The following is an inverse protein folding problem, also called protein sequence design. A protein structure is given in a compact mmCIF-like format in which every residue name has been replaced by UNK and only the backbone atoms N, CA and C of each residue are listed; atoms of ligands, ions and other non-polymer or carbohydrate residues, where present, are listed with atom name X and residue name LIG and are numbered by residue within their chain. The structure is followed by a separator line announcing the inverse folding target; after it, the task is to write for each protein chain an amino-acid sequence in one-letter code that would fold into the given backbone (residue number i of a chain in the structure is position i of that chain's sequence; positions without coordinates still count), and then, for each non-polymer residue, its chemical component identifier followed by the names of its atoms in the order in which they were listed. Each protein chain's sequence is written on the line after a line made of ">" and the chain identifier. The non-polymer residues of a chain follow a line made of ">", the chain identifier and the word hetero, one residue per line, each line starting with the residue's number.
data_IF_579013023091
#
_entry.id   IF_579013023091
#
_cell.length_a   1.000
_cell.length_b   1.000
_cell.length_c   1.000
_cell.angle_alpha   90.00
_cell.angle_beta   90.00
_cell.angle_gamma   90.00
#
_symmetry.space_group_name_H-M   'P 1'
#
loop_
_entity.id
_entity.type
_entity.pdbx_description
1 polymer ?
#
# COMPACT_ATOMS: atom_id res chain seq x y z
N UNK A 1 -51.14 41.19 -30.54
CA UNK A 1 -50.13 40.77 -29.41
C UNK A 1 -50.12 39.76 -27.87
N UNK A 2 -51.05 39.57 -27.66
CA UNK A 2 -51.40 38.49 -26.65
C UNK A 2 -50.80 36.53 -27.31
N UNK A 3 -50.89 36.48 -28.44
CA UNK A 3 -50.43 35.36 -28.82
C UNK A 3 -48.99 35.62 -29.04
N UNK A 4 -48.00 36.47 -29.65
CA UNK A 4 -46.61 36.45 -28.82
C UNK A 4 -45.97 36.46 -27.62
N UNK A 5 -46.61 36.66 -26.47
CA UNK A 5 -46.32 36.87 -25.14
C UNK A 5 -46.42 35.07 -24.57
N UNK A 6 -47.31 34.42 -25.29
CA UNK A 6 -47.64 33.23 -24.67
C UNK A 6 -46.65 31.91 -25.33
N UNK A 7 -45.68 32.33 -26.88
CA UNK A 7 -44.80 32.12 -27.26
C UNK A 7 -43.37 32.26 -26.20
N UNK A 8 -43.28 33.09 -25.97
CA UNK A 8 -42.13 34.02 -25.24
C UNK A 8 -42.41 33.05 -23.71
N UNK A 9 -42.97 32.92 -23.25
CA UNK A 9 -43.15 32.65 -21.71
C UNK A 9 -43.13 31.30 -21.71
N UNK A 10 -43.34 29.87 -22.87
CA UNK A 10 -43.47 28.63 -23.33
C UNK A 10 -41.84 28.51 -23.11
N UNK A 11 -41.13 29.25 -23.74
CA UNK A 11 -39.80 29.45 -24.41
C UNK A 11 -39.09 29.58 -22.97
N UNK A 12 -38.91 30.58 -21.94
CA UNK A 12 -38.24 30.87 -20.59
C UNK A 12 -38.59 29.97 -20.09
N UNK A 13 -39.96 29.22 -19.91
CA UNK A 13 -39.93 27.95 -19.02
C UNK A 13 -39.04 26.89 -19.72
N UNK A 14 -39.17 26.74 -20.52
CA UNK A 14 -38.37 25.78 -21.54
C UNK A 14 -37.02 25.80 -21.21
N UNK A 15 -35.99 26.84 -21.35
CA UNK A 15 -34.61 27.18 -21.13
C UNK A 15 -34.66 27.04 -19.95
N UNK A 16 -35.43 27.10 -18.98
CA UNK A 16 -35.05 27.42 -17.28
C UNK A 16 -35.25 25.85 -17.08
N UNK A 17 -35.89 24.89 -17.65
CA UNK A 17 -35.86 23.34 -16.92
C UNK A 17 -34.78 22.80 -17.75
N UNK A 18 -34.24 23.63 -18.99
CA UNK A 18 -33.13 22.77 -19.82
C UNK A 18 -31.76 23.54 -19.18
N UNK A 19 -31.79 24.62 -18.19
CA UNK A 19 -30.59 25.20 -17.47
C UNK A 19 -30.04 23.87 -16.94
N UNK A 20 -31.77 23.79 -15.62
CA UNK A 20 -31.44 23.08 -14.55
C UNK A 20 -30.88 21.62 -14.62
N UNK A 21 -31.46 20.78 -15.67
CA UNK A 21 -31.37 19.28 -15.91
C UNK A 21 -29.73 19.67 -16.84
N UNK A 22 -28.73 20.68 -17.24
CA UNK A 22 -27.73 20.56 -17.67
C UNK A 22 -26.65 20.90 -16.44
N UNK A 23 -27.31 21.42 -15.23
CA UNK A 23 -26.77 21.53 -13.90
C UNK A 23 -26.41 20.26 -13.39
N UNK A 24 -27.68 19.98 -12.87
CA UNK A 24 -28.04 18.06 -12.63
C UNK A 24 -26.73 17.20 -13.37
N UNK A 25 -26.69 17.07 -14.61
CA UNK A 25 -26.17 16.09 -15.81
C UNK A 25 -24.54 16.72 -14.86
N UNK A 26 -23.97 17.91 -15.12
CA UNK A 26 -22.83 18.55 -14.92
C UNK A 26 -22.59 18.09 -13.28
N UNK A 27 -23.24 18.25 -12.62
CA UNK A 27 -22.82 17.87 -11.08
C UNK A 27 -23.01 15.95 -10.81
N UNK A 28 -23.26 15.63 -11.60
CA UNK A 28 -23.82 13.93 -11.43
C UNK A 28 -22.21 13.41 -12.09
N UNK A 29 -21.95 14.03 -13.27
CA UNK A 29 -20.67 14.02 -13.87
C UNK A 29 -19.33 14.08 -13.38
N UNK A 30 -19.16 15.21 -12.16
CA UNK A 30 -18.40 15.39 -11.40
C UNK A 30 -18.11 14.45 -10.22
N UNK A 31 -19.74 14.69 -9.89
CA UNK A 31 -19.34 12.69 -8.88
C UNK A 31 -18.94 11.98 -9.45
N UNK A 32 -19.54 11.52 -10.34
CA UNK A 32 -18.83 9.97 -11.37
C UNK A 32 -17.45 10.22 -11.26
N UNK A 33 -17.10 11.38 -11.65
CA UNK A 33 -15.49 11.84 -11.84
C UNK A 33 -14.88 11.64 -10.56
N UNK A 34 -15.13 12.37 -9.36
CA UNK A 34 -14.26 11.99 -7.78
C UNK A 34 -14.47 10.65 -7.63
N UNK A 35 -15.58 9.66 -7.84
CA UNK A 35 -15.60 8.56 -7.42
C UNK A 35 -15.13 7.66 -8.12
N UNK A 36 -14.77 8.05 -9.42
CA UNK A 36 -14.29 6.99 -10.38
C UNK A 36 -12.44 7.07 -10.42
N UNK A 37 -12.25 8.43 -10.28
CA UNK A 37 -10.40 8.47 -10.49
C UNK A 37 -9.88 7.96 -9.61
N UNK A 38 -9.84 8.28 -7.97
CA UNK A 38 -9.26 7.49 -7.47
C UNK A 38 -8.54 5.78 -7.81
N UNK A 39 -9.68 5.17 -8.44
CA UNK A 39 -9.47 3.50 -8.89
C UNK A 39 -8.25 3.43 -9.91
N UNK A 40 -8.25 4.46 -10.48
CA UNK A 40 -7.34 4.45 -11.55
C UNK A 40 -5.75 4.62 -11.30
N UNK A 41 -5.89 5.90 -10.37
CA UNK A 41 -4.62 6.38 -10.18
C UNK A 41 -3.37 5.42 -9.34
N UNK A 42 -4.89 3.65 -8.51
CA UNK A 42 -3.84 3.00 -8.28
C UNK A 42 -3.94 1.85 -9.20
N UNK A 43 -4.61 1.81 -9.62
CA UNK A 43 -4.09 1.02 -11.00
C UNK A 43 -3.21 1.04 -11.90
N UNK A 44 -3.08 2.24 -12.23
CA UNK A 44 -1.57 2.94 -12.95
C UNK A 44 -0.57 3.20 -12.20
N UNK A 45 0.29 2.21 -12.91
CA UNK A 45 1.41 2.37 -12.62
C UNK A 45 2.08 0.96 -11.67
N UNK A 46 1.29 0.28 -11.26
CA UNK A 46 2.60 -1.15 -11.26
C UNK A 46 3.10 -2.04 -12.15
N UNK A 47 3.94 -0.55 -12.85
CA UNK A 47 4.86 -0.75 -14.24
C UNK A 47 5.65 -1.97 -13.47
N UNK A 48 5.79 -2.80 -14.58
CA UNK A 48 6.27 -4.40 -14.42
C UNK A 48 7.86 -3.80 -13.48
N UNK A 49 7.38 -4.05 -11.60
CA UNK A 49 8.22 -3.83 -11.25
C UNK A 49 10.15 -4.11 -11.57
N UNK A 50 9.84 -5.82 -12.14
CA UNK A 50 11.23 -6.12 -12.48
C UNK A 50 11.37 -5.59 -14.26
N UNK A 51 10.88 -4.72 -15.26
CA UNK A 51 11.16 -4.46 -16.15
C UNK A 51 12.73 -4.17 -16.12
N UNK A 52 13.42 -3.27 -15.16
CA UNK A 52 14.80 -3.10 -15.31
C UNK A 52 15.69 -3.92 -14.72
N UNK A 53 15.05 -5.16 -13.85
CA UNK A 53 15.71 -6.08 -13.11
C UNK A 53 15.56 -7.55 -13.97
N UNK A 54 14.68 -7.65 -14.53
CA UNK A 54 14.81 -9.11 -15.77
C UNK A 54 15.55 -8.95 -16.49
N UNK A 55 15.95 -10.45 -16.79
CA UNK A 55 17.08 -11.11 -17.57
C UNK A 55 16.54 -11.54 -18.81
N UNK A 56 16.27 -10.70 -19.86
CA UNK A 56 15.91 -11.29 -21.77
C UNK A 56 16.22 -12.60 -21.27
N UNK A 57 15.32 -13.38 -21.24
CA UNK A 57 15.34 -15.07 -21.55
C UNK A 57 14.48 -15.56 -22.26
N UNK A 58 14.46 -16.72 -23.10
CA UNK A 58 13.36 -17.33 -23.69
C UNK A 58 12.59 -17.53 -22.66
N UNK A 59 11.05 -17.77 -23.16
CA UNK A 59 10.04 -18.65 -22.29
C UNK A 59 10.12 -19.96 -22.12
N UNK A 60 10.93 -20.75 -23.10
CA UNK A 60 11.58 -22.12 -22.68
C UNK A 60 12.50 -22.53 -21.90
N UNK A 61 13.87 -21.42 -21.80
CA UNK A 61 14.25 -21.15 -20.61
C UNK A 61 14.02 -21.47 -19.06
N UNK A 62 12.98 -20.31 -19.61
CA UNK A 62 12.31 -19.86 -17.68
C UNK A 62 11.59 -21.23 -17.48
N UNK A 63 11.26 -22.21 -18.26
CA UNK A 63 9.97 -23.17 -18.39
C UNK A 63 11.49 -24.65 -17.87
N UNK A 64 12.32 -24.69 -18.56
CA UNK A 64 13.30 -25.56 -18.20
C UNK A 64 13.46 -25.82 -17.01
N UNK A 65 14.22 -24.24 -16.58
CA UNK A 65 14.99 -23.39 -15.40
C UNK A 65 14.19 -24.05 -14.30
N UNK A 66 12.66 -23.61 -14.09
CA UNK A 66 11.51 -24.13 -13.03
C UNK A 66 11.47 -25.51 -12.85
N UNK A 67 11.18 -26.13 -13.85
CA UNK A 67 11.03 -27.87 -13.73
C UNK A 67 12.64 -28.16 -13.30
N UNK A 68 13.35 -28.29 -13.73
CA UNK A 68 14.99 -29.12 -13.57
C UNK A 68 14.92 -28.58 -11.75
N UNK A 69 14.15 -27.72 -11.55
CA UNK A 69 14.99 -27.22 -10.45
C UNK A 69 13.27 -28.06 -9.36
N UNK A 70 12.48 -28.49 -9.58
CA UNK A 70 11.82 -28.99 -8.63
C UNK A 70 10.99 -27.98 -8.06
N UNK A 71 10.76 -26.23 -8.44
CA UNK A 71 10.24 -25.19 -7.58
C UNK A 71 8.88 -25.51 -7.55
N UNK A 72 7.94 -26.26 -8.75
CA UNK A 72 6.94 -26.72 -8.99
C UNK A 72 5.77 -27.57 -7.86
N UNK A 73 6.98 -28.43 -7.27
CA UNK A 73 6.58 -29.67 -6.19
C UNK A 73 5.89 -28.53 -5.20
N UNK A 74 6.47 -27.17 -4.86
CA UNK A 74 5.72 -26.37 -3.13
C UNK A 74 4.67 -25.16 -4.08
N UNK A 75 4.25 -25.39 -5.26
CA UNK A 75 3.41 -24.60 -5.88
C UNK A 75 2.07 -25.15 -6.73
N UNK A 76 2.45 -26.44 -6.84
CA UNK A 76 1.48 -27.87 -7.76
C UNK A 76 0.71 -27.64 -7.24
N UNK A 77 0.18 -28.01 -5.85
CA UNK A 77 -1.38 -28.08 -5.26
C UNK A 77 -2.39 -26.80 -5.76
N UNK A 78 -2.17 -25.30 -6.07
CA UNK A 78 -2.85 -24.79 -6.17
C UNK A 78 -3.00 -24.18 -7.79
N UNK A 79 -1.78 -24.74 -8.61
CA UNK A 79 -1.65 -24.36 -10.25
C UNK A 79 -2.41 -25.06 -11.09
N UNK A 80 -3.11 -25.74 -10.85
CA UNK A 80 -3.79 -26.90 -11.80
C UNK A 80 -4.26 -26.12 -13.27
N UNK A 81 -4.56 -23.93 -13.17
CA UNK A 81 -5.11 -23.78 -14.31
C UNK A 81 -3.75 -23.48 -14.88
N UNK A 82 -3.76 -22.86 -16.52
CA UNK A 82 -3.25 -22.35 -17.79
C UNK A 82 -1.63 -22.22 -17.26
N UNK A 83 -0.84 -22.99 -17.21
CA UNK A 83 0.38 -23.22 -17.26
C UNK A 83 1.12 -22.21 -18.01
N UNK A 84 1.10 -21.71 -18.97
CA UNK A 84 1.48 -20.48 -19.63
C UNK A 84 1.67 -18.99 -18.99
N UNK A 85 0.44 -18.96 -18.39
CA UNK A 85 -0.11 -17.77 -17.22
C UNK A 85 0.63 -18.43 -15.99
N UNK A 86 0.65 -19.67 -15.27
CA UNK A 86 1.69 -19.86 -14.51
C UNK A 86 3.29 -19.51 -14.77
N UNK A 87 4.37 -19.78 -15.74
CA UNK A 87 5.48 -19.33 -16.05
C UNK A 87 5.69 -18.10 -15.89
N UNK A 88 4.82 -16.78 -15.97
CA UNK A 88 4.55 -15.54 -16.33
C UNK A 88 5.12 -14.88 -14.94
N UNK A 89 4.93 -15.79 -13.91
CA UNK A 89 4.84 -15.31 -12.58
C UNK A 89 6.63 -15.42 -12.16
N UNK A 90 7.00 -16.12 -12.88
CA UNK A 90 8.45 -16.16 -12.40
C UNK A 90 9.28 -15.18 -13.48
N UNK A 91 10.01 -14.60 -12.80
CA UNK A 91 11.36 -13.29 -13.21
C UNK A 91 12.70 -13.64 -12.69
N UNK A 92 13.48 -13.81 -14.01
CA UNK A 92 14.59 -14.69 -13.64
C UNK A 92 15.64 -12.87 -13.75
N UNK A 93 16.21 -12.59 -12.55
CA UNK A 93 17.15 -12.01 -12.09
C UNK A 93 18.08 -12.27 -11.88
N UNK A 94 19.10 -11.10 -11.49
CA UNK A 94 20.63 -11.62 -10.68
C UNK A 94 20.19 -10.61 -9.64
N UNK A 95 19.89 -11.25 -8.18
CA UNK A 95 19.35 -10.28 -7.44
C UNK A 95 20.53 -9.92 -6.18
N UNK A 96 21.11 -10.83 -6.25
CA UNK A 96 22.98 -10.79 -5.46
C UNK A 96 23.84 -10.47 -5.93
N UNK A 97 24.05 -10.19 -7.45
CA UNK A 97 25.00 -9.15 -7.93
C UNK A 97 26.10 -10.24 -7.94
N UNK A 98 26.03 -11.66 -8.07
CA UNK A 98 27.09 -12.59 -8.31
C UNK A 98 26.85 -12.99 -9.65
N UNK A 99 26.00 -12.50 -11.00
CA UNK A 99 26.17 -12.71 -12.44
C UNK A 99 25.26 -13.49 -12.42
N UNK A 100 24.43 -14.69 -11.61
CA UNK A 100 23.94 -16.13 -12.16
C UNK A 100 22.54 -15.39 -12.35
N UNK A 101 21.37 -16.50 -12.52
CA UNK A 101 20.18 -16.23 -12.67
C UNK A 101 19.35 -16.97 -11.83
N UNK A 102 19.03 -15.78 -10.66
CA UNK A 102 18.34 -16.02 -9.78
C UNK A 102 16.73 -16.06 -10.35
N UNK A 103 16.11 -16.46 -9.21
CA UNK A 103 14.08 -16.63 -9.51
C UNK A 103 13.52 -15.70 -8.23
N UNK A 104 12.70 -14.97 -8.58
CA UNK A 104 11.70 -14.14 -7.71
C UNK A 104 10.18 -14.75 -8.14
N UNK A 105 9.88 -15.53 -7.55
CA UNK A 105 8.21 -15.92 -7.85
C UNK A 105 6.92 -14.69 -7.28
N UNK A 106 6.12 -14.68 -8.38
CA UNK A 106 5.47 -13.65 -7.55
C UNK A 106 4.23 -13.95 -8.15
N UNK A 107 3.45 -14.98 -7.64
CA UNK A 107 1.98 -15.42 -8.26
C UNK A 107 0.69 -16.10 -7.18
N UNK A 108 0.11 -16.91 -7.23
CA UNK A 108 -1.29 -17.31 -7.01
C UNK A 108 0.15 -18.21 -5.36
N UNK A 109 -0.61 -17.92 -4.17
CA UNK A 109 -0.33 -18.99 -2.78
C UNK A 109 -0.87 -20.24 -2.98
N UNK A 110 -2.10 -19.84 -3.29
CA UNK A 110 -3.15 -21.08 -2.81
C UNK A 110 -4.32 -20.67 -2.04
N UNK A 111 -3.70 -19.63 -1.49
CA UNK A 111 -4.93 -18.31 -0.82
C UNK A 111 -5.00 -16.75 -1.51
N UNK A 112 -5.62 -15.88 -0.82
CA UNK A 112 -6.15 -14.76 -1.63
C UNK A 112 -4.68 -14.07 -1.58
N UNK A 113 -3.83 -14.08 -1.08
CA UNK A 113 -2.42 -13.17 -1.08
C UNK A 113 -1.76 -13.78 -2.29
N UNK A 114 -1.01 -13.24 -2.81
CA UNK A 114 0.05 -13.60 -3.62
C UNK A 114 1.34 -14.23 -2.62
N UNK A 115 2.00 -15.22 -2.89
CA UNK A 115 2.90 -15.71 -2.54
C UNK A 115 4.26 -14.69 -3.29
N UNK A 116 5.36 -14.04 -2.65
CA UNK A 116 6.76 -13.71 -2.84
C UNK A 116 7.45 -14.45 -2.39
N UNK A 117 8.76 -15.33 -3.64
CA UNK A 117 9.48 -16.15 -3.04
C UNK A 117 10.86 -16.16 -3.88
N UNK A 118 11.72 -16.01 -3.08
CA UNK A 118 13.22 -15.69 -3.87
C UNK A 118 14.44 -17.04 -3.72
N UNK A 119 14.76 -17.60 -4.99
CA UNK A 119 15.44 -18.42 -4.93
C UNK A 119 16.61 -18.31 -5.54
N UNK A 120 18.04 -18.08 -4.84
CA UNK A 120 19.18 -17.84 -5.16
C UNK A 120 19.92 -19.40 -5.86
N UNK A 121 20.26 -19.17 -7.01
CA UNK A 121 21.45 -19.94 -7.70
C UNK A 121 22.91 -19.90 -7.15
N UNK A 122 22.86 -20.84 -6.67
CA UNK A 122 24.33 -21.34 -5.83
C UNK A 122 25.50 -21.90 -6.92
N UNK A 123 25.24 -22.52 -8.37
CA UNK A 123 25.90 -22.41 -9.33
C UNK A 123 25.51 -24.42 -9.29
N UNK A 124 24.85 -25.42 -8.06
CA UNK A 124 24.30 -26.35 -8.49
C UNK A 124 22.60 -26.86 -8.51
N UNK A 125 22.39 -25.82 -7.95
CA UNK A 125 21.20 -25.61 -6.70
C UNK A 125 20.17 -24.66 -6.68
N UNK A 126 19.28 -24.07 -6.22
CA UNK A 126 18.42 -22.94 -5.65
C UNK A 126 17.91 -22.73 -4.76
N UNK A 127 18.99 -21.68 -3.60
CA UNK A 127 18.69 -22.25 -1.94
C UNK A 127 16.99 -21.05 -2.28
N UNK A 128 15.86 -21.62 -1.82
CA UNK A 128 14.58 -20.63 -1.15
C UNK A 128 15.64 -19.33 -0.20
N UNK A 129 15.35 -18.38 0.20
CA UNK A 129 16.42 -17.28 0.86
C UNK A 129 15.24 -16.21 1.61
N UNK A 130 14.07 -16.25 1.06
CA UNK A 130 12.83 -15.18 1.30
C UNK A 130 11.76 -15.35 0.94
N UNK A 131 11.02 -15.92 1.73
CA UNK A 131 9.11 -16.02 1.27
C UNK A 131 8.89 -15.07 2.19
N UNK A 132 7.70 -14.84 1.62
CA UNK A 132 6.35 -14.09 2.71
C UNK A 132 5.17 -13.91 1.45
N UNK A 133 4.02 -13.46 2.11
CA UNK A 133 2.70 -12.97 1.06
C UNK A 133 2.54 -11.51 0.66
N UNK A 134 1.99 -11.32 -0.29
CA UNK A 134 1.85 -10.06 -0.55
C UNK A 134 2.56 -9.53 -1.95
N UNK A 135 2.17 -8.51 -2.43
CA UNK A 135 3.07 -7.58 -3.83
C UNK A 135 4.58 -6.80 -3.42
N UNK A 136 5.06 -6.83 -4.73
CA UNK A 136 6.44 -6.09 -4.72
C UNK A 136 6.09 -5.03 -5.24
N UNK A 137 6.15 -3.54 -4.50
CA UNK A 137 5.95 -2.79 -5.09
C UNK A 137 6.92 -1.88 -5.56
N UNK A 138 8.53 -2.22 -4.97
CA UNK A 138 9.19 -1.30 -5.14
C UNK A 138 11.28 -2.55 -5.20
N UNK A 139 11.77 -2.39 -6.52
CA UNK A 139 12.77 -3.02 -6.09
C UNK A 139 14.06 -2.34 -6.50
N UNK A 140 15.17 -2.26 -5.79
CA UNK A 140 16.03 -1.46 -5.62
C UNK A 140 17.45 -2.03 -5.72
N UNK A 141 18.58 -1.32 -6.48
CA UNK A 141 19.82 -1.62 -5.99
C UNK A 141 20.45 -1.66 -5.14
N UNK A 142 21.19 -2.33 -4.05
CA UNK A 142 22.08 -1.16 -3.33
C UNK A 142 23.59 -0.83 -3.51
N UNK A 143 24.30 0.27 -3.66
CA UNK A 143 25.31 0.57 -4.19
C UNK A 143 26.48 0.09 -4.15
N UNK A 144 26.33 -0.48 -2.40
CA UNK A 144 27.84 -1.37 -2.32
C UNK A 144 27.84 -2.78 -2.18
N UNK A 145 26.66 -3.44 -2.49
CA UNK A 145 26.81 -4.84 -2.36
C UNK A 145 25.91 -5.32 -4.27
N UNK A 146 25.40 -4.22 -5.00
CA UNK A 146 24.89 -4.86 -6.23
C UNK A 146 23.61 -5.57 -5.79
N UNK A 147 23.03 -5.92 -4.41
CA UNK A 147 21.74 -6.58 -4.28
C UNK A 147 20.83 -5.68 -4.48
N UNK A 148 19.68 -6.84 -4.72
CA UNK A 148 18.24 -6.31 -4.70
C UNK A 148 17.65 -5.53 -3.21
N UNK A 149 17.15 -4.69 -2.52
CA UNK A 149 16.62 -4.29 -1.65
C UNK A 149 15.27 -3.94 -2.41
N UNK A 150 14.12 -4.47 -1.43
CA UNK A 150 12.48 -4.24 -1.79
C UNK A 150 11.75 -3.72 -0.85
N UNK A 151 10.59 -3.22 -1.14
CA UNK A 151 9.12 -2.85 -0.23
C UNK A 151 8.04 -3.88 -0.84
N UNK A 152 7.83 -4.78 -0.15
CA UNK A 152 6.95 -5.48 -0.05
C UNK A 152 5.17 -4.71 0.55
N UNK A 153 4.19 -4.95 0.05
CA UNK A 153 2.76 -4.60 0.51
C UNK A 153 1.90 -5.69 0.95
N UNK A 154 2.16 -6.10 2.20
CA UNK A 154 1.31 -7.43 2.18
C UNK A 154 -0.02 -6.76 2.92
N UNK A 155 -0.66 -7.34 2.09
CA UNK A 155 -2.34 -6.80 2.35
C UNK A 155 -3.13 -7.86 3.01
N UNK A 156 -4.20 -7.68 3.58
CA UNK A 156 -4.72 -8.53 4.33
C UNK A 156 -5.91 -9.43 3.72
N UNK A 157 -6.11 -10.82 4.09
CA UNK A 157 -7.39 -11.78 3.57
C UNK A 157 -8.48 -11.36 4.36
N UNK A 158 -9.45 -12.35 4.06
CA UNK A 158 -10.57 -12.14 3.91
C UNK A 158 -11.31 -11.92 5.96
N UNK A 159 -10.53 -12.08 6.99
CA UNK A 159 -10.60 -11.70 7.95
C UNK A 159 -9.31 -11.04 9.13
N UNK A 160 -8.84 -9.99 8.04
CA UNK A 160 -7.60 -9.07 8.67
C UNK A 160 -8.32 -7.52 7.62
N UNK A 161 -8.01 -6.76 8.31
CA UNK A 161 -8.20 -5.29 8.05
C UNK A 161 -7.06 -4.42 7.86
N UNK A 162 -5.74 -5.17 8.15
CA UNK A 162 -4.02 -4.94 8.56
C UNK A 162 -3.60 -4.59 7.26
N UNK A 163 -2.83 -3.99 6.49
CA UNK A 163 -1.77 -3.75 5.52
C UNK A 163 -0.76 -3.48 6.49
N UNK A 164 0.40 -3.75 5.61
CA UNK A 164 1.63 -3.62 5.86
C UNK A 164 2.77 -3.41 4.38
N UNK A 165 3.80 -2.10 4.90
CA UNK A 165 4.43 -1.68 3.84
C UNK A 165 5.74 -2.49 4.53
N UNK A 166 6.33 -3.21 4.02
CA UNK A 166 7.83 -4.16 4.55
C UNK A 166 8.90 -3.57 3.87
N UNK A 167 9.94 -2.82 4.29
CA UNK A 167 10.84 -2.56 3.36
C UNK A 167 11.90 -4.42 4.01
N UNK A 168 12.57 -4.47 3.04
CA UNK A 168 13.65 -5.84 3.03
C UNK A 168 14.97 -5.62 2.56
N UNK A 169 16.09 -5.58 3.69
CA UNK A 169 17.36 -5.25 2.48
C UNK A 169 18.69 -6.50 2.46
N UNK A 170 19.37 -6.39 1.87
CA UNK A 170 19.86 -7.68 1.59
C UNK A 170 20.66 -7.86 2.92
N UNK A 171 21.27 -9.18 3.51
CA UNK A 171 22.10 -9.04 4.32
C UNK A 171 23.01 -10.51 4.26
N UNK A 172 24.56 -10.04 4.30
CA UNK A 172 25.39 -11.37 4.08
C UNK A 172 26.01 -11.68 5.48
N UNK A 173 25.88 -13.05 5.89
CA UNK A 173 26.06 -13.39 7.38
C UNK A 173 27.26 -14.46 6.78
N UNK A 174 28.46 -14.85 6.69
CA UNK A 174 29.05 -16.17 6.52
C UNK A 174 29.11 -16.47 5.54
N UNK A 175 28.79 -15.10 4.70
CA UNK A 175 28.61 -16.08 2.49
C UNK A 175 26.91 -16.13 2.54
N UNK A 176 26.54 -16.47 3.63
CA UNK A 176 24.93 -16.95 3.23
C UNK A 176 24.04 -15.50 3.07
N UNK A 177 23.66 -15.09 1.51
CA UNK A 177 22.83 -14.50 1.51
C UNK A 177 20.96 -14.59 2.24
N UNK A 178 20.57 -13.77 3.05
CA UNK A 178 19.22 -13.61 3.51
C UNK A 178 18.61 -11.99 3.43
N UNK A 179 17.29 -11.89 3.56
CA UNK A 179 16.90 -10.39 3.66
C UNK A 179 16.44 -10.48 5.60
N UNK A 180 16.75 -9.20 5.80
CA UNK A 180 16.33 -8.82 6.67
C UNK A 180 15.16 -7.58 6.76
N UNK A 181 14.26 -7.64 7.72
CA UNK A 181 13.33 -6.41 7.74
C UNK A 181 14.31 -4.96 8.60
N UNK A 182 13.65 -3.98 7.69
CA UNK A 182 14.31 -2.65 7.44
C UNK A 182 13.20 -1.59 8.35
N UNK A 183 12.23 -2.01 7.89
CA UNK A 183 11.19 -0.75 8.14
C UNK A 183 10.01 -1.64 8.34
N UNK A 184 8.70 -1.55 9.11
CA UNK A 184 7.45 -2.32 8.84
C UNK A 184 6.81 -1.66 8.98
N UNK A 185 5.69 -0.61 8.03
CA UNK A 185 4.77 0.11 8.00
C UNK A 185 3.31 -0.44 7.91
N UNK A 186 2.53 -0.23 9.31
CA UNK A 186 1.24 -0.92 9.05
C UNK A 186 -0.31 0.64 8.64
N UNK A 187 -0.96 -0.02 8.75
CA UNK A 187 -2.05 1.02 8.62
C UNK A 187 -3.39 0.29 8.42
N UNK A 188 -4.77 0.80 9.01
CA UNK A 188 -5.72 0.03 8.69
C UNK A 188 -6.76 -0.25 7.37
N UNK A 189 -7.40 -0.87 7.03
CA UNK A 189 -8.16 -0.76 5.59
C UNK A 189 -9.02 0.35 6.10
N UNK A 190 -9.36 1.36 4.54
CA UNK A 190 -10.22 2.59 4.51
C UNK A 190 -9.30 3.87 4.86
N UNK A 191 -7.97 3.56 5.55
CA UNK A 191 -6.65 4.52 5.39
C UNK A 191 -7.25 5.32 4.03
N UNK A 192 -7.14 6.77 3.96
CA UNK A 192 -7.18 7.67 2.96
C UNK A 192 -5.47 8.19 2.84
N UNK A 193 -4.91 7.59 2.06
CA UNK A 193 -3.44 8.30 1.78
C UNK A 193 -3.88 9.37 0.94
N UNK A 194 -2.71 10.61 1.33
CA UNK A 194 -2.97 11.29 0.37
C UNK A 194 -2.30 11.49 -0.92
N UNK A 195 -2.49 11.88 -1.93
CA UNK A 195 -2.60 11.80 -3.40
C UNK A 195 -1.41 12.00 -3.74
N UNK A 196 -0.55 12.79 -2.93
CA UNK A 196 0.67 13.25 -2.82
C UNK A 196 1.70 13.72 -1.79
N UNK A 197 2.80 12.64 -1.29
CA UNK A 197 3.28 12.82 -0.19
C UNK A 197 4.74 14.16 -0.21
N UNK A 198 4.42 14.76 0.26
CA UNK A 198 5.29 15.89 -0.05
C UNK A 198 6.61 15.77 0.90
N UNK A 199 7.47 15.06 0.63
CA UNK A 199 9.29 15.05 1.02
C UNK A 199 9.75 16.26 1.24
N UNK A 200 9.11 17.43 1.29
CA UNK A 200 9.81 18.31 1.66
C UNK A 200 9.16 19.15 3.03
N UNK A 201 8.01 18.37 3.63
CA UNK A 201 6.93 18.38 4.44
C UNK A 201 7.77 17.52 5.75
N UNK A 202 8.91 16.68 5.21
CA UNK A 202 9.19 15.71 6.32
C UNK A 202 9.30 16.66 7.66
N UNK A 203 8.34 16.88 8.26
CA UNK A 203 9.06 17.39 9.76
C UNK A 203 8.81 16.39 10.98
N UNK A 204 9.70 16.42 12.14
CA UNK A 204 9.32 15.70 13.40
C UNK A 204 8.61 16.66 14.45
N UNK A 205 7.71 15.51 14.74
CA UNK A 205 6.76 16.11 15.85
C UNK A 205 6.71 15.19 17.12
N UNK A 206 6.28 15.98 18.19
CA UNK A 206 5.59 15.19 18.86
C UNK A 206 3.60 15.69 19.69
N UNK A 207 3.38 14.46 20.31
CA UNK A 207 2.02 14.55 20.62
C UNK A 207 1.59 15.87 22.09
N UNK A 208 1.24 16.89 22.25
CA UNK A 208 1.10 17.41 23.60
C UNK A 208 0.03 17.06 24.66
N UNK A 209 -0.76 16.34 24.28
CA UNK A 209 -2.03 15.85 24.86
C UNK A 209 -1.57 14.83 25.68
N UNK A 210 -2.22 14.31 26.33
CA UNK A 210 -2.30 12.97 27.56
C UNK A 210 -2.39 11.53 26.75
N UNK A 211 -3.48 12.02 25.92
CA UNK A 211 -4.01 10.82 25.02
C UNK A 211 -4.38 11.58 23.46
N UNK A 212 -3.81 11.45 22.53
CA UNK A 212 -4.52 11.80 21.01
C UNK A 212 -4.28 10.49 19.78
N UNK A 213 -5.30 10.69 19.00
CA UNK A 213 -5.87 9.70 18.50
C UNK A 213 -5.40 9.71 17.13
N UNK A 214 -4.82 8.94 16.52
CA UNK A 214 -4.56 8.73 15.13
C UNK A 214 -5.82 7.86 14.12
N UNK A 215 -5.49 8.61 13.30
CA UNK A 215 -7.25 8.33 12.46
C UNK A 215 -7.12 7.46 10.79
N UNK A 216 -7.80 6.71 10.62
CA UNK A 216 -8.06 6.36 9.45
C UNK A 216 -8.08 7.44 7.79
N UNK A 217 -8.74 8.72 8.47
CA UNK A 217 -9.39 9.71 7.72
C UNK A 217 -9.24 11.38 8.42
N UNK A 218 -8.57 12.17 7.67
CA UNK A 218 -8.59 13.61 8.26
C UNK A 218 -10.38 14.27 8.76
N UNK A 219 -10.59 13.79 9.20
CA UNK A 219 -11.93 14.27 10.26
C UNK A 219 -12.14 13.33 11.20
N UNK A 220 -13.01 13.87 12.53
CA UNK A 220 -13.45 13.17 13.45
C UNK A 220 -14.58 12.25 13.37
N UNK A 221 -14.82 11.16 13.06
CA UNK A 221 -15.96 10.39 13.32
C UNK A 221 -15.71 9.52 14.68
N UNK A 222 -16.47 9.59 15.65
CA UNK A 222 -16.53 8.55 16.90
C UNK A 222 -17.62 7.76 16.87
N UNK A 223 -18.10 7.66 15.89
CA UNK A 223 -19.56 7.02 15.93
C UNK A 223 -18.86 5.25 15.64
N UNK A 224 -19.61 4.77 17.35
CA UNK A 224 -19.34 3.20 17.33
C UNK A 224 -19.58 2.51 16.43
N UNK A 225 -19.45 1.12 15.28
CA UNK A 225 -19.52 0.18 14.53
C UNK A 225 -19.22 -0.96 15.41
N UNK A 226 -19.46 -1.84 13.97
CA UNK A 226 -19.13 -3.06 14.70
C UNK A 226 -17.96 -3.55 13.25
N UNK A 227 -16.67 -4.20 13.53
CA UNK A 227 -15.67 -4.53 12.49
C UNK A 227 -15.64 -5.58 12.52
N UNK A 228 -15.15 -6.30 11.72
CA UNK A 228 -14.56 -7.60 12.17
C UNK A 228 -15.85 -8.54 12.92
N UNK A 229 -16.65 -8.33 13.95
CA UNK A 229 -16.69 -8.43 14.91
C UNK A 229 -16.45 -7.75 16.10
N UNK A 230 -15.40 -6.78 16.22
CA UNK A 230 -15.13 -6.18 17.24
C UNK A 230 -15.79 -4.46 17.15
N UNK A 231 -16.25 -4.70 18.53
CA UNK A 231 -16.83 -2.79 18.68
C UNK A 231 -15.89 -1.98 18.50
N UNK A 232 -15.71 -1.36 17.60
CA UNK A 232 -14.37 0.40 17.25
C UNK A 232 -15.36 1.52 17.33
N UNK A 233 -14.50 2.57 17.87
CA UNK A 233 -14.49 3.55 17.84
C UNK A 233 -14.51 4.52 16.76
N UNK A 234 -15.23 3.73 15.95
CA UNK A 234 -15.39 5.01 14.43
C UNK A 234 -13.80 5.39 13.82
N UNK A 235 -13.37 5.91 13.43
CA UNK A 235 -11.78 6.43 12.67
C UNK A 235 -11.17 6.26 13.30
N UNK A 236 -10.76 6.04 14.47
CA UNK A 236 -9.64 6.21 15.43
C UNK A 236 -8.81 4.58 14.92
N UNK A 237 -7.38 4.58 14.52
CA UNK A 237 -6.50 3.56 14.46
C UNK A 237 -5.63 3.24 16.16
N UNK A 238 -5.51 4.40 16.57
CA UNK A 238 -4.93 4.31 18.04
C UNK A 238 -4.90 5.22 18.69
N UNK A 239 -4.61 5.02 19.86
CA UNK A 239 -4.50 6.06 20.92
C UNK A 239 -3.24 6.46 21.50
N UNK A 240 -2.13 7.43 21.42
CA UNK A 240 -0.95 7.69 21.30
C UNK A 240 -0.76 8.74 22.81
N UNK A 241 0.12 8.44 23.57
CA UNK A 241 0.16 9.31 25.18
C UNK A 241 0.93 10.39 24.81
N UNK A 242 0.89 11.52 25.45
CA UNK A 242 1.74 12.90 25.44
C UNK A 242 3.46 12.38 25.12
N UNK A 243 4.05 13.01 24.55
CA UNK A 243 5.65 12.29 24.20
C UNK A 243 5.61 11.55 22.93
N UNK A 244 4.45 10.79 22.70
CA UNK A 244 4.86 10.22 21.43
C UNK A 244 5.29 10.78 20.07
N UNK A 245 6.11 10.36 19.12
CA UNK A 245 6.83 11.09 18.15
C UNK A 245 6.78 10.51 16.71
N UNK A 246 6.43 11.27 15.94
CA UNK A 246 5.89 10.91 14.40
C UNK A 246 6.93 11.95 13.40
N UNK A 247 6.71 11.56 12.35
CA UNK A 247 6.88 12.39 10.99
C UNK A 247 5.52 12.67 10.13
N UNK A 248 5.96 13.90 9.97
CA UNK A 248 4.72 14.73 9.20
C UNK A 248 5.02 14.23 7.41
N UNK A 249 4.48 13.66 7.05
CA UNK A 249 4.18 13.19 5.63
C UNK A 249 3.85 13.94 4.16
N UNK A 250 2.59 14.83 4.54
CA UNK A 250 1.74 15.11 4.03
C UNK A 250 0.88 16.22 4.71
N UNK A 251 -0.07 17.17 4.34
CA UNK A 251 -1.40 17.89 5.02
C UNK A 251 -2.71 18.25 4.20
N UNK A 252 -3.68 17.95 4.85
CA UNK A 252 -4.88 18.08 4.23
C UNK A 252 -5.75 18.87 5.18
N UNK A 253 -6.88 19.68 4.23
CA UNK A 253 -8.06 20.33 5.32
C UNK A 253 -9.12 19.35 5.38
N UNK A 254 -9.44 18.71 6.22
CA UNK A 254 -10.49 18.18 6.61
C UNK A 254 -11.85 18.62 5.95
N UNK A 255 -12.76 17.95 6.30
CA UNK A 255 -14.38 18.75 6.05
C UNK A 255 -14.87 19.44 7.34
N UNK A 256 -13.70 18.96 8.54
CA UNK A 256 -14.22 20.03 9.71
C UNK A 256 -13.25 21.64 9.77
N UNK A 257 -12.97 22.22 8.53
CA UNK A 257 -12.29 22.91 8.38
C UNK A 257 -10.87 23.12 8.59
N UNK A 258 -10.16 21.65 9.36
CA UNK A 258 -9.22 21.91 10.14
C UNK A 258 -7.21 21.63 9.04
N UNK A 259 -6.93 21.53 9.47
CA UNK A 259 -5.45 20.94 9.34
C UNK A 259 -5.03 19.67 9.81
N UNK A 260 -5.20 18.66 8.97
CA UNK A 260 -4.85 17.67 9.41
C UNK A 260 -3.96 16.70 8.63
N UNK A 261 -2.71 16.75 9.48
CA UNK A 261 -1.90 15.68 8.83
C UNK A 261 -1.23 14.61 8.83
N UNK A 262 -1.30 14.13 7.55
CA UNK A 262 -0.95 12.48 7.52
C UNK A 262 0.72 11.97 7.94
N UNK A 263 0.47 11.09 8.50
CA UNK A 263 1.93 11.31 9.95
C UNK A 263 2.63 9.49 9.72
N UNK A 264 3.66 9.50 10.11
CA UNK A 264 4.15 8.03 10.34
C UNK A 264 4.79 7.99 11.64
N UNK A 265 3.74 7.59 12.67
CA UNK A 265 4.13 7.63 14.11
C UNK A 265 4.99 6.76 14.05
N UNK A 266 6.11 6.91 15.16
CA UNK A 266 7.42 6.15 15.79
C UNK A 266 6.24 5.47 16.68
N UNK A 267 6.46 4.07 16.89
CA UNK A 267 5.60 3.03 17.86
C UNK A 267 6.42 3.01 19.00
N UNK A 268 7.57 3.73 19.57
CA UNK A 268 8.23 4.01 21.10
C UNK A 268 7.13 3.85 22.21
N UNK A 269 6.12 4.59 21.94
CA UNK A 269 5.24 3.87 23.15
C UNK A 269 4.47 3.03 22.84
N UNK A 270 3.61 2.02 23.52
CA UNK A 270 2.79 1.36 22.93
C UNK A 270 0.87 1.99 23.09
N UNK A 271 0.79 2.38 21.65
CA UNK A 271 -0.88 3.34 21.94
C UNK A 271 -1.54 1.96 22.53
N UNK A 272 -2.51 2.81 23.15
CA UNK A 272 -3.81 2.53 23.76
C UNK A 272 -5.20 2.24 22.40
N UNK A 273 -6.14 1.17 22.55
CA UNK A 273 -6.74 0.87 21.91
C UNK A 273 -6.23 1.11 20.25
N UNK A 274 -4.94 0.29 20.61
CA UNK A 274 -4.26 0.15 19.43
C UNK A 274 -5.32 -1.19 18.03
N UNK A 275 -5.87 -0.52 17.24
CA UNK A 275 -6.45 -1.90 15.96
C UNK A 275 -5.27 -3.02 15.63
N UNK A 276 -4.22 -1.87 15.78
CA UNK A 276 -3.33 -3.36 14.61
C UNK A 276 -2.31 -4.17 15.52
N UNK A 277 -2.19 -5.46 15.11
CA UNK A 277 -1.55 -6.11 15.38
C UNK A 277 0.20 -5.99 15.42
N UNK A 278 0.65 -5.25 16.78
CA UNK A 278 1.82 -5.46 17.06
C UNK A 278 2.79 -6.36 16.66
N UNK A 279 3.69 -6.55 15.66
CA UNK A 279 4.74 -7.53 15.56
C UNK A 279 5.59 -8.00 16.31
N UNK A 280 5.43 -8.78 17.45
CA UNK A 280 6.23 -9.26 18.67
C UNK A 280 7.49 -8.78 18.42
N UNK A 281 8.25 -8.12 19.10
CA UNK A 281 10.01 -7.99 18.80
C UNK A 281 10.37 -7.03 17.90
N UNK A 282 10.20 -6.83 16.75
CA UNK A 282 10.16 -5.87 16.10
C UNK A 282 11.15 -4.27 16.43
N UNK A 283 12.17 -3.66 16.08
CA UNK A 283 12.37 -2.79 16.70
C UNK A 283 12.08 -1.71 15.00
N UNK A 284 11.20 -1.81 14.91
CA UNK A 284 11.19 -0.76 13.73
C UNK A 284 9.76 -1.40 12.72
N UNK A 285 8.26 -0.72 13.69
CA UNK A 285 7.43 -0.78 13.74
C UNK A 285 7.12 0.82 13.49
N UNK A 286 5.69 1.05 12.92
CA UNK A 286 5.40 3.16 12.37
C UNK A 286 3.88 2.45 12.01
N UNK A 287 2.82 3.03 12.30
CA UNK A 287 1.86 3.21 11.98
C UNK A 287 1.52 4.71 11.35
N UNK A 288 0.62 4.35 9.81
CA UNK A 288 0.52 5.59 9.23
C UNK A 288 -0.99 5.75 9.26
N UNK A 289 -1.34 7.02 9.54
CA UNK A 289 -2.50 7.48 9.57
C UNK A 289 -2.58 9.40 9.53
N UNK A 290 -4.05 10.19 9.85
CA UNK A 290 -4.18 10.84 10.07
C UNK A 290 -3.96 11.83 11.38
N UNK A 291 -3.66 12.89 11.94
CA UNK A 291 -4.13 13.77 13.33
C UNK A 291 -4.15 14.96 12.99
N UNK A 292 -4.78 15.41 13.64
CA UNK A 292 -5.08 17.03 13.80
C UNK A 292 -3.77 17.82 13.99
N UNK A 293 -3.72 18.74 13.18
CA UNK A 293 -2.13 19.22 13.45
C UNK A 293 -1.95 20.61 14.80
N UNK A 294 -3.76 20.39 15.11
CA UNK A 294 -3.59 21.61 16.75
C UNK A 294 -2.83 21.54 17.84
N UNK A 295 -2.52 19.88 18.26
CA UNK A 295 -2.11 19.05 19.35
C UNK A 295 -1.02 18.45 18.94
N UNK A 296 -0.28 18.81 17.83
CA UNK A 296 1.26 18.10 17.21
C UNK A 296 2.32 19.34 17.41
N UNK A 297 3.10 19.50 18.57
CA UNK A 297 4.62 20.06 18.66
C UNK A 297 5.21 19.62 17.63
N UNK A 298 5.73 20.43 16.34
CA UNK A 298 7.35 20.41 15.82
C UNK A 298 8.11 20.46 16.28
N UNK A 299 9.53 19.65 16.30
CA UNK A 299 10.73 19.42 17.27
C UNK A 299 12.24 19.37 16.19
N UNK A 300 11.63 19.31 14.72
CA UNK A 300 12.59 19.21 13.79
C UNK A 300 12.13 19.86 12.42
#
# INVERSE_FOLDING_TARGET
>A
MRLRLRRTLVLLKFYRTLFIFIKIVFLMLKLIFILFIPLIAFSQDQKNVFENFEKKVSNQFKVDLVNKNKLLQECNEYCKENKREFYTNFHIVDFDGDGKNDIIYVGKSGGESKLVSFWRNNGKTYDSIFEATGCILELKKESTTNSLRFVLWEYPCCADYQNFYKEYVPEKRNGKLSYSLKSNCAWVDGTLFPLKLDSSAESEFETILETYNLRTQPQINDNKHIEMGDSVKGNIIAEYPKGSDGIKLADSIGNDGKVWWFVKMKNNFIPKNNRLIEPKGENYYWTYGWMSSRFLKKIK
#
